data_IF_498766408186
#
_entry.id   IF_498766408186
#
_cell.length_a   1.000
_cell.length_b   1.000
_cell.length_c   1.000
_cell.angle_alpha   90.00
_cell.angle_beta   90.00
_cell.angle_gamma   90.00
#
_symmetry.space_group_name_H-M   'P 1'
#
loop_
_entity.id
_entity.type
_entity.pdbx_description
1 polymer ?
#
# COMPACT_ATOMS: atom_id res chain seq x y z
N UNK A 1 9.03 -23.22 23.95
CA UNK A 1 8.34 -24.27 23.07
C UNK A 1 7.68 -23.22 22.39
N UNK A 2 8.35 -22.46 20.72
CA UNK A 2 8.03 -21.94 19.67
C UNK A 2 6.31 -20.99 19.61
N UNK A 3 5.87 -20.07 20.20
CA UNK A 3 5.28 -19.16 19.29
C UNK A 3 5.67 -18.74 18.15
N UNK A 4 5.03 -19.75 16.90
CA UNK A 4 5.17 -19.72 15.70
C UNK A 4 4.96 -18.22 15.32
N UNK A 5 5.98 -17.27 14.87
CA UNK A 5 4.84 -16.19 14.28
C UNK A 5 4.48 -16.46 12.87
N UNK A 6 2.93 -17.04 12.72
CA UNK A 6 2.82 -16.88 10.80
C UNK A 6 3.65 -15.75 10.27
N UNK A 7 4.47 -16.17 9.54
CA UNK A 7 5.14 -15.25 8.65
C UNK A 7 4.16 -14.47 7.87
N UNK A 8 3.55 -13.83 7.99
CA UNK A 8 2.51 -12.81 6.81
C UNK A 8 3.01 -13.38 5.29
N UNK A 9 2.64 -13.88 4.57
CA UNK A 9 3.36 -14.09 3.40
C UNK A 9 3.64 -13.01 2.57
N UNK A 10 4.89 -12.63 2.85
CA UNK A 10 5.45 -11.10 1.83
C UNK A 10 4.26 -11.33 0.43
N UNK A 11 3.76 -10.37 0.21
CA UNK A 11 3.03 -9.98 -1.51
C UNK A 11 4.09 -9.85 -1.99
N UNK A 12 4.95 -10.33 -2.94
CA UNK A 12 5.84 -9.53 -3.62
C UNK A 12 5.93 -8.14 -4.45
N UNK A 13 4.78 -7.82 -3.96
CA UNK A 13 4.39 -6.16 -4.88
C UNK A 13 4.49 -5.51 -3.52
N UNK A 14 5.70 -4.25 -3.72
CA UNK A 14 6.00 -3.22 -2.77
C UNK A 14 5.32 -1.65 -3.38
N UNK A 15 5.58 -0.73 -2.46
CA UNK A 15 4.57 0.25 -2.72
C UNK A 15 5.64 1.51 -2.53
N UNK A 16 5.26 2.61 -2.77
CA UNK A 16 5.77 3.86 -2.45
C UNK A 16 4.79 4.59 -1.96
N UNK A 17 3.67 4.11 -1.15
CA UNK A 17 2.66 4.91 -1.02
C UNK A 17 2.67 6.32 -0.07
N UNK A 18 3.68 5.49 1.07
CA UNK A 18 4.00 6.56 2.35
C UNK A 18 4.82 7.77 1.75
N UNK A 19 5.90 7.67 1.23
CA UNK A 19 6.58 9.05 0.02
C UNK A 19 5.91 9.69 -0.54
N UNK A 20 5.00 8.94 -1.24
CA UNK A 20 3.44 9.79 -2.21
C UNK A 20 2.90 10.86 -1.50
N UNK A 21 2.60 9.86 -0.25
CA UNK A 21 1.70 10.90 0.50
C UNK A 21 2.15 12.00 1.57
N UNK A 22 3.36 11.46 1.61
CA UNK A 22 4.10 13.01 2.07
C UNK A 22 4.32 13.97 1.19
N UNK A 23 4.94 13.74 -0.57
CA UNK A 23 4.67 14.92 -1.62
C UNK A 23 3.43 15.11 -1.43
N UNK A 24 2.60 14.42 -1.27
CA UNK A 24 1.34 15.04 -1.88
C UNK A 24 0.75 15.79 -0.45
N UNK A 25 1.02 16.50 -0.01
CA UNK A 25 1.16 17.44 1.15
C UNK A 25 0.67 16.61 2.72
N UNK A 26 1.78 16.06 2.85
CA UNK A 26 1.55 15.01 4.44
C UNK A 26 -0.13 14.19 4.74
N UNK A 27 -0.50 13.65 3.16
CA UNK A 27 -1.84 13.46 3.02
C UNK A 27 -1.59 12.02 4.23
N UNK A 28 -2.55 12.33 4.89
CA UNK A 28 -2.85 10.79 6.12
C UNK A 28 -3.09 9.85 5.49
N UNK A 29 -2.98 8.91 6.13
CA UNK A 29 -3.54 7.18 5.90
C UNK A 29 -4.92 7.01 5.93
N UNK A 30 -5.55 8.20 6.64
CA UNK A 30 -6.98 8.64 6.89
C UNK A 30 -7.94 8.64 5.71
N UNK A 31 -7.25 9.95 5.03
CA UNK A 31 -7.52 10.69 4.05
C UNK A 31 -7.32 10.08 2.69
N UNK A 32 -6.40 9.46 3.06
CA UNK A 32 -6.44 8.33 1.71
C UNK A 32 -7.01 7.30 1.23
N UNK A 33 -7.40 6.49 2.91
CA UNK A 33 -8.85 5.21 2.93
C UNK A 33 -9.87 5.88 2.88
N UNK A 34 -9.81 7.36 3.03
CA UNK A 34 -11.70 7.65 2.66
C UNK A 34 -11.28 7.95 1.32
N UNK A 35 -10.51 8.41 0.63
CA UNK A 35 -10.41 8.59 -0.58
C UNK A 35 -11.12 7.46 -1.71
N UNK A 36 -10.21 6.28 -1.50
CA UNK A 36 -10.40 5.13 -1.84
C UNK A 36 -11.06 4.19 -1.41
N UNK A 37 -12.08 4.90 -0.80
CA UNK A 37 -13.24 3.53 0.45
C UNK A 37 -12.70 2.43 0.68
N UNK A 38 -11.60 2.84 1.75
CA UNK A 38 -10.81 1.41 2.65
C UNK A 38 -11.08 2.01 3.96
N UNK A 39 -10.26 1.27 4.79
CA UNK A 39 -10.18 1.46 6.13
C UNK A 39 -8.83 1.89 6.40
N UNK A 40 -8.46 2.64 7.42
CA UNK A 40 -6.85 3.30 7.53
C UNK A 40 -6.39 2.31 7.92
N UNK A 41 -6.71 1.32 8.52
CA UNK A 41 -5.82 0.05 8.62
C UNK A 41 -5.33 -0.62 7.34
N UNK A 42 -6.10 -0.70 6.38
CA UNK A 42 -6.47 -1.42 5.40
C UNK A 42 -4.99 -0.36 4.39
N UNK A 43 -4.98 0.81 4.55
CA UNK A 43 -3.72 1.82 4.09
C UNK A 43 -2.67 0.93 4.51
N UNK A 44 -2.64 1.08 5.75
CA UNK A 44 -1.27 1.23 6.88
C UNK A 44 -0.68 -0.23 6.73
N UNK A 45 -1.63 -1.39 6.26
CA UNK A 45 -0.98 -2.78 6.14
C UNK A 45 -0.72 -2.72 4.74
N UNK A 46 -1.02 -2.31 3.21
CA UNK A 46 -0.71 -1.85 2.19
C UNK A 46 1.04 -1.32 2.30
N UNK A 47 0.64 -0.18 3.20
CA UNK A 47 2.21 0.49 3.37
C UNK A 47 2.92 -0.26 3.63
N UNK A 48 3.32 -1.17 4.88
CA UNK A 48 3.81 -2.03 5.85
C UNK A 48 4.02 -3.62 4.70
N UNK A 49 3.65 -3.77 3.18
CA UNK A 49 3.74 -4.60 2.64
C UNK A 49 3.27 -6.03 3.40
N UNK A 50 2.22 -5.51 4.31
CA UNK A 50 1.45 -7.16 4.94
C UNK A 50 0.94 -7.64 3.59
N UNK A 51 0.00 -6.89 2.70
CA UNK A 51 -0.98 -7.34 2.03
C UNK A 51 -1.15 -6.68 0.60
N UNK A 52 -0.73 -7.46 -0.64
CA UNK A 52 -1.42 -6.83 -1.83
C UNK A 52 -2.50 -6.08 -1.95
N UNK A 53 -2.71 -5.20 -2.20
CA UNK A 53 -4.09 -4.62 -2.57
C UNK A 53 -4.54 -5.38 -3.55
N UNK A 54 -6.29 -5.33 -4.12
CA UNK A 54 -6.21 -5.57 -5.20
C UNK A 54 -6.15 -4.86 -6.22
N UNK A 55 -6.28 -5.03 -7.99
CA UNK A 55 -5.66 -4.26 -8.81
C UNK A 55 -6.84 -2.81 -9.01
N UNK A 56 -8.55 -3.19 -8.49
CA UNK A 56 -8.85 -2.09 -8.15
C UNK A 56 -8.35 -1.17 -7.51
N UNK A 57 -8.02 -1.49 -6.13
CA UNK A 57 -7.53 -0.29 -5.17
C UNK A 57 -6.18 -0.11 -5.36
N UNK A 58 -5.02 -0.70 -5.85
CA UNK A 58 -3.81 -0.32 -6.55
C UNK A 58 -4.34 1.06 -7.73
N UNK A 59 -5.12 0.54 -8.31
CA UNK A 59 -5.90 1.84 -9.50
C UNK A 59 -6.03 2.93 -8.81
N UNK A 60 -7.16 2.84 -7.91
CA UNK A 60 -7.50 4.01 -7.08
C UNK A 60 -6.90 4.72 -6.23
N UNK A 61 -5.63 4.13 -5.71
CA UNK A 61 -4.71 4.75 -4.75
C UNK A 61 -3.58 5.65 -5.96
N UNK A 62 -3.56 5.21 -7.11
CA UNK A 62 -2.44 5.67 -8.19
C UNK A 62 -3.54 6.88 -9.09
N UNK A 63 -4.53 6.84 -9.12
CA UNK A 63 -5.55 8.00 -9.48
C UNK A 63 -5.69 9.20 -8.34
N UNK A 64 -5.42 9.17 -7.41
CA UNK A 64 -5.55 9.59 -5.97
C UNK A 64 -3.91 10.73 -5.90
N UNK A 65 -2.41 9.88 -6.53
CA UNK A 65 -1.87 10.94 -7.03
C UNK A 65 -1.28 11.01 -8.05
N UNK A 66 -1.97 10.65 -8.87
CA UNK A 66 -1.97 11.41 -10.43
C UNK A 66 -0.73 10.75 -11.16
N UNK A 67 -0.65 9.46 -10.60
CA UNK A 67 0.87 8.94 -10.85
C UNK A 67 0.33 7.65 -12.06
N UNK A 68 1.01 6.67 -12.81
CA UNK A 68 0.96 5.73 -13.09
C UNK A 68 0.78 4.22 -12.21
N UNK A 69 0.30 3.28 -12.38
CA UNK A 69 0.22 1.98 -11.10
C UNK A 69 1.70 1.71 -10.93
N UNK A 70 2.85 1.53 -11.49
CA UNK A 70 3.72 1.48 -12.03
C UNK A 70 4.98 2.36 -10.73
N UNK A 71 4.26 3.40 -10.93
CA UNK A 71 5.22 4.92 -9.91
C UNK A 71 4.85 4.37 -8.40
N UNK A 72 3.77 3.69 -8.05
CA UNK A 72 2.87 3.55 -7.13
C UNK A 72 3.54 2.42 -6.25
N UNK A 73 3.27 0.96 -7.04
CA UNK A 73 3.49 -0.46 -6.76
C UNK A 73 4.54 -0.90 -7.49
N UNK A 74 5.45 -1.32 -7.45
CA UNK A 74 6.20 -2.24 -7.91
C UNK A 74 6.64 -3.84 -7.62
N UNK A 75 7.15 -4.56 -8.54
CA UNK A 75 6.91 -6.22 -8.34
C UNK A 75 8.29 -6.73 -7.96
N UNK A 76 8.53 -6.92 -6.40
CA UNK A 76 10.19 -7.38 -6.02
C UNK A 76 10.05 -8.62 -5.80
N UNK A 77 10.47 -9.00 -7.19
CA UNK A 77 10.74 -10.81 -7.83
C UNK A 77 11.42 -11.07 -6.79
N UNK A 78 12.27 -10.97 -6.47
CA UNK A 78 13.51 -11.90 -5.78
C UNK A 78 14.20 -10.71 -4.18
N UNK A 79 14.01 -11.88 -3.28
CA UNK A 79 14.75 -11.39 -2.26
C UNK A 79 15.90 -12.34 -2.05
#
# INVERSE_FOLDING_TARGET
MVKSDEKSKSTGIGNHIRTLRFHHGELSQKALAERVGVTRQTINAIEQNKYSPSLELAFKISHVFERPITDVFYYEAER
#
